data_IF_273177687299
#
_entry.id   IF_273177687299
#
_cell.length_a   1.000
_cell.length_b   1.000
_cell.length_c   1.000
_cell.angle_alpha   90.00
_cell.angle_beta   90.00
_cell.angle_gamma   90.00
#
_symmetry.space_group_name_H-M   'P 1'
#
loop_
_entity.id
_entity.type
_entity.pdbx_description
1 polymer ?
#
# COMPACT_ATOMS: atom_id res chain seq x y z
N UNK A 1 14.73 16.53 -8.54
CA UNK A 1 13.96 16.80 -7.10
C UNK A 1 14.45 17.91 -7.20
N UNK A 2 14.12 19.14 -6.61
CA UNK A 2 14.95 20.40 -5.89
C UNK A 2 14.53 20.54 -4.18
N UNK A 3 14.06 18.68 -3.66
CA UNK A 3 13.59 19.15 -2.17
C UNK A 3 13.03 20.16 -1.55
N UNK A 4 11.77 20.73 -2.28
CA UNK A 4 11.28 21.83 -1.48
C UNK A 4 10.07 21.25 -0.67
N UNK A 5 9.60 19.91 -0.42
CA UNK A 5 8.65 19.41 0.25
C UNK A 5 7.40 19.71 0.16
N UNK A 6 6.95 20.42 -0.97
CA UNK A 6 5.61 20.47 -1.59
C UNK A 6 4.87 19.14 -1.52
N UNK A 7 5.40 18.05 -2.16
CA UNK A 7 4.65 16.36 -2.19
C UNK A 7 4.26 15.75 -0.30
N UNK A 8 5.16 16.45 0.43
CA UNK A 8 4.67 16.10 2.08
C UNK A 8 3.47 17.20 2.44
N UNK A 9 3.37 18.19 1.79
CA UNK A 9 2.84 19.32 2.93
C UNK A 9 1.16 19.12 2.38
N UNK A 10 1.11 18.32 0.97
CA UNK A 10 -0.57 17.94 0.04
C UNK A 10 -0.75 16.22 0.62
N UNK A 11 0.06 15.68 1.24
CA UNK A 11 -0.12 14.23 1.49
C UNK A 11 -1.23 14.12 2.42
N UNK A 12 -2.31 13.47 2.36
CA UNK A 12 -3.60 13.89 3.36
C UNK A 12 -3.10 12.53 4.58
N UNK A 13 -2.15 11.54 4.78
CA UNK A 13 -2.02 10.47 5.69
C UNK A 13 -0.74 10.65 6.01
N UNK A 14 0.56 11.88 5.41
CA UNK A 14 1.73 11.85 5.73
C UNK A 14 2.32 10.96 5.55
N UNK A 15 1.73 10.57 4.55
CA UNK A 15 3.43 9.06 3.96
C UNK A 15 4.39 9.51 3.63
N UNK A 16 4.91 11.03 3.00
CA UNK A 16 5.77 11.48 2.52
C UNK A 16 6.83 12.32 3.53
N UNK A 17 7.93 11.92 3.98
CA UNK A 17 9.03 12.43 5.08
C UNK A 17 10.20 13.01 3.98
N UNK A 18 10.97 14.52 4.79
CA UNK A 18 11.84 14.65 3.80
C UNK A 18 13.45 13.95 5.12
N UNK A 19 14.10 13.08 4.05
CA UNK A 19 14.93 12.15 5.09
C UNK A 19 15.99 13.31 5.63
N UNK A 20 16.35 12.80 7.04
CA UNK A 20 17.66 13.48 7.62
C UNK A 20 19.06 12.68 7.05
N UNK A 21 20.11 12.94 8.30
CA UNK A 21 21.26 12.45 7.91
C UNK A 21 21.12 10.84 8.46
N UNK A 22 19.83 10.42 8.63
CA UNK A 22 20.37 9.06 9.67
C UNK A 22 19.76 8.10 8.28
N UNK A 23 18.55 8.70 7.71
CA UNK A 23 18.32 7.97 6.52
C UNK A 23 19.05 6.92 5.28
N UNK A 24 19.97 7.76 5.47
CA UNK A 24 21.07 7.21 4.51
C UNK A 24 20.50 7.13 2.65
N UNK A 25 19.14 8.40 2.19
CA UNK A 25 19.30 8.66 1.19
C UNK A 25 19.97 10.57 1.01
N UNK A 26 20.85 10.88 1.49
CA UNK A 26 21.03 12.64 1.76
C UNK A 26 20.02 13.23 1.63
N UNK A 27 20.01 14.47 3.05
CA UNK A 27 18.64 15.30 3.62
C UNK A 27 17.87 16.03 2.40
N UNK A 28 16.80 16.06 3.46
CA UNK A 28 15.78 16.43 2.18
C UNK A 28 15.09 15.97 1.10
N UNK A 29 16.08 14.84 0.65
CA UNK A 29 14.90 13.45 -0.04
C UNK A 29 13.63 12.96 0.03
N UNK A 30 12.62 13.21 -0.32
CA UNK A 30 11.34 12.75 -0.25
C UNK A 30 11.49 11.12 -0.28
N UNK A 31 10.64 10.72 0.84
CA UNK A 31 10.76 8.84 0.73
C UNK A 31 9.41 9.05 1.51
N UNK A 32 9.32 7.83 1.36
CA UNK A 32 8.00 6.92 2.09
C UNK A 32 8.55 5.88 2.92
N UNK A 33 8.45 5.61 4.45
CA UNK A 33 8.59 4.45 5.81
C UNK A 33 7.55 3.76 5.71
N UNK A 34 7.22 2.81 4.64
CA UNK A 34 6.25 1.81 4.63
C UNK A 34 5.60 1.31 5.90
N UNK A 35 6.36 1.12 6.76
CA UNK A 35 6.79 0.06 7.75
C UNK A 35 5.86 1.12 8.98
N UNK A 36 6.12 2.08 8.51
CA UNK A 36 5.38 3.72 9.59
C UNK A 36 4.01 4.36 9.16
N UNK A 37 4.45 4.52 7.68
CA UNK A 37 3.05 5.11 7.25
C UNK A 37 3.48 4.52 5.98
N UNK A 38 2.05 4.48 5.09
CA UNK A 38 2.42 3.89 3.73
C UNK A 38 1.12 4.88 3.04
N UNK A 39 1.35 4.86 1.45
CA UNK A 39 0.32 5.42 0.38
C UNK A 39 -0.34 4.93 0.53
N UNK A 40 -2.20 5.33 0.95
CA UNK A 40 -2.82 4.53 0.40
C UNK A 40 -3.59 4.99 -0.25
N UNK A 41 -3.30 6.00 -1.16
CA UNK A 41 -3.99 6.67 -2.25
C UNK A 41 -5.09 7.47 -1.83
N UNK A 42 -5.40 7.98 -1.06
CA UNK A 42 -6.22 9.02 -0.22
C UNK A 42 -6.77 9.99 -0.82
N UNK A 43 -5.36 10.59 -1.05
CA UNK A 43 -5.57 11.89 -2.28
C UNK A 43 -6.54 11.78 -3.36
N UNK A 44 -7.33 10.45 -3.89
CA UNK A 44 -7.91 10.40 -5.18
C UNK A 44 -7.08 10.96 -6.27
N UNK A 45 -6.00 11.55 -6.59
CA UNK A 45 -5.63 12.29 -7.90
C UNK A 45 -4.44 12.63 -7.59
N UNK A 46 -3.12 11.66 -7.13
CA UNK A 46 -2.10 11.80 -7.20
C UNK A 46 -1.13 13.23 -6.95
N UNK A 47 -1.78 13.33 -5.67
CA UNK A 47 -1.57 15.10 -5.31
C UNK A 47 -0.18 15.25 -5.02
N UNK A 48 0.82 14.80 -4.35
CA UNK A 48 2.26 14.58 -4.81
C UNK A 48 2.82 14.99 -5.98
N UNK A 49 2.46 13.91 -6.51
CA UNK A 49 2.57 14.74 -8.74
C UNK A 49 2.47 15.56 -8.99
N UNK A 50 1.06 16.24 -8.32
CA UNK A 50 0.42 17.64 -9.07
C UNK A 50 1.27 18.62 -8.42
N UNK A 51 1.82 18.69 -7.56
CA UNK A 51 2.07 19.02 -6.38
C UNK A 51 3.56 19.59 -7.15
N UNK A 52 3.96 18.68 -8.00
CA UNK A 52 5.53 18.62 -8.10
C UNK A 52 6.04 20.15 -8.82
N UNK A 53 6.42 21.06 -8.64
CA UNK A 53 6.69 22.13 -9.41
C UNK A 53 7.93 21.80 -10.41
N UNK A 54 8.80 21.08 -10.20
CA UNK A 54 9.48 20.18 -10.94
C UNK A 54 9.09 19.34 -12.13
N UNK A 55 8.37 18.42 -11.65
CA UNK A 55 8.33 17.47 -12.80
C UNK A 55 8.81 16.14 -12.36
N UNK A 56 9.64 16.31 -11.44
CA UNK A 56 10.45 15.22 -10.61
C UNK A 56 9.83 13.99 -10.33
N UNK A 57 8.52 14.52 -10.14
CA UNK A 57 7.33 13.24 -9.68
C UNK A 57 6.69 13.37 -11.54
N UNK A 58 6.74 12.31 -12.08
CA UNK A 58 6.27 13.17 -13.22
C UNK A 58 4.75 12.81 -13.84
N UNK A 59 4.32 14.25 -14.17
CA UNK A 59 2.90 14.79 -14.24
C UNK A 59 2.15 13.81 -15.50
N UNK A 60 2.96 13.14 -16.42
CA UNK A 60 2.23 11.95 -17.34
C UNK A 60 1.16 10.71 -16.49
N UNK A 61 1.67 10.74 -15.17
CA UNK A 61 0.66 9.66 -14.47
C UNK A 61 -0.80 10.45 -13.90
N UNK A 62 -2.07 9.56 -14.25
CA UNK A 62 -3.80 10.82 -13.98
C UNK A 62 -3.47 9.39 -12.80
N UNK A 63 -3.84 8.24 -12.88
CA UNK A 63 -4.57 7.28 -11.60
C UNK A 63 -3.34 6.59 -10.59
N UNK A 64 -3.81 6.52 -9.64
CA UNK A 64 -2.98 5.08 -8.94
C UNK A 64 -2.27 4.07 -9.36
N UNK A 65 -3.10 3.14 -10.34
CA UNK A 65 -2.71 1.77 -10.96
C UNK A 65 -1.18 1.97 -11.10
N UNK A 66 -1.22 3.51 -12.63
CA UNK A 66 0.24 3.76 -12.94
C UNK A 66 1.37 3.86 -12.45
N UNK A 67 1.38 4.04 -11.10
CA UNK A 67 2.43 4.40 -10.50
C UNK A 67 3.35 3.08 -9.94
N UNK A 68 4.67 3.92 -9.56
CA UNK A 68 5.86 2.55 -9.63
C UNK A 68 6.75 3.49 -8.44
N UNK A 69 6.07 2.98 -7.54
CA UNK A 69 6.73 3.08 -6.17
C UNK A 69 8.04 2.12 -5.59
N UNK A 70 7.85 0.86 -5.96
CA UNK A 70 8.25 -0.24 -6.15
C UNK A 70 7.58 -1.80 -6.12
N UNK A 71 7.69 -2.54 -5.93
CA UNK A 71 7.37 -3.89 -5.74
C UNK A 71 7.50 -4.55 -3.92
N UNK A 72 6.10 -5.22 -3.99
CA UNK A 72 6.22 -6.17 -2.52
C UNK A 72 6.44 -7.73 -2.70
N UNK A 73 7.00 -7.91 -2.09
CA UNK A 73 7.65 -9.84 -2.23
C UNK A 73 7.43 -10.58 -0.29
N UNK A 74 7.68 -11.18 -0.86
CA UNK A 74 7.25 -11.88 0.92
C UNK A 74 8.72 -11.99 1.34
N UNK A 75 9.32 -11.28 1.79
CA UNK A 75 10.44 -11.50 3.11
C UNK A 75 10.44 -12.70 4.03
N UNK A 76 9.07 -12.81 4.97
CA UNK A 76 9.08 -14.04 6.07
C UNK A 76 8.24 -14.96 5.83
N UNK A 77 7.59 -15.99 4.77
CA UNK A 77 6.61 -16.70 4.46
C UNK A 77 6.13 -17.63 5.36
N UNK A 78 7.13 -18.19 6.08
CA UNK A 78 6.89 -18.80 7.35
C UNK A 78 6.15 -17.95 8.72
N UNK A 79 6.11 -16.75 8.44
CA UNK A 79 5.64 -16.08 10.06
C UNK A 79 3.90 -15.51 9.40
N UNK A 80 3.77 -15.99 7.90
CA UNK A 80 3.00 -15.56 7.46
C UNK A 80 1.07 -16.11 8.06
N UNK A 81 0.48 -15.16 8.89
CA UNK A 81 -0.67 -15.94 9.78
C UNK A 81 -1.48 -16.87 8.90
N UNK A 82 -1.53 -16.15 7.03
CA UNK A 82 -2.36 -16.84 5.84
C UNK A 82 -1.81 -18.44 6.01
N UNK A 83 -0.39 -18.27 5.59
CA UNK A 83 0.06 -19.43 5.14
C UNK A 83 -0.03 -20.55 6.10
N UNK A 84 -0.24 -19.84 7.71
CA UNK A 84 -0.50 -20.75 8.53
C UNK A 84 -2.06 -21.19 8.87
N UNK A 85 -2.51 -20.68 8.17
CA UNK A 85 -3.85 -21.18 8.08
C UNK A 85 -5.15 -20.56 9.09
N UNK A 86 -4.11 -19.38 9.58
CA UNK A 86 -4.75 -18.66 10.87
C UNK A 86 -5.72 -17.65 10.53
N UNK A 87 -6.21 -16.97 11.33
CA UNK A 87 -6.83 -15.45 11.35
C UNK A 87 -6.23 -14.79 11.68
N UNK A 88 -6.65 -13.82 12.15
CA UNK A 88 -6.42 -12.23 13.07
C UNK A 88 -8.10 -11.55 13.80
N UNK A 89 -6.96 -11.20 15.24
CA UNK A 89 -8.41 -10.63 16.23
C UNK A 89 -7.39 -9.85 16.68
N UNK A 90 -8.01 -8.70 16.27
CA UNK A 90 -7.86 -7.09 17.06
C UNK A 90 -7.04 -5.73 16.30
N UNK A 91 -6.09 -5.01 16.79
CA UNK A 91 -5.65 -3.75 16.50
C UNK A 91 -3.85 -4.41 15.44
N UNK A 92 -4.03 -4.70 14.20
CA UNK A 92 -3.34 -4.92 13.49
C UNK A 92 -1.61 -4.57 13.96
N UNK A 93 -1.25 -3.49 14.05
CA UNK A 93 -0.16 -3.04 14.64
C UNK A 93 0.05 -2.84 16.72
N UNK A 94 -0.93 -2.92 17.35
CA UNK A 94 -1.12 -2.73 18.36
C UNK A 94 -1.90 -1.43 18.97
N UNK A 95 -2.06 -0.91 19.85
CA UNK A 95 -2.91 0.05 20.43
C UNK A 95 -1.81 1.37 20.13
N UNK A 96 -0.59 1.57 20.41
CA UNK A 96 0.72 2.25 20.45
C UNK A 96 1.10 2.92 18.98
N UNK A 97 0.04 1.87 17.75
CA UNK A 97 0.70 2.45 16.30
C UNK A 97 0.03 3.73 15.50
N UNK A 98 0.87 4.75 15.21
CA UNK A 98 0.28 5.78 14.94
C UNK A 98 0.24 6.29 13.56
N UNK A 99 0.28 5.00 12.84
CA UNK A 99 -0.25 5.01 11.47
C UNK A 99 -1.85 5.30 11.10
N UNK A 100 -2.35 5.77 9.87
CA UNK A 100 -3.07 6.10 9.54
C UNK A 100 -3.93 5.17 8.35
N UNK A 101 -4.83 4.89 7.98
CA UNK A 101 -5.59 4.81 6.72
C UNK A 101 -7.13 5.73 6.22
N UNK A 102 -7.23 5.57 5.33
CA UNK A 102 -8.74 6.03 4.83
C UNK A 102 -9.73 5.33 4.61
N UNK A 103 -10.77 4.62 5.98
CA UNK A 103 -11.32 3.85 5.43
C UNK A 103 -12.74 4.37 4.74
N UNK A 104 -13.10 4.46 3.45
CA UNK A 104 -14.49 5.34 2.81
C UNK A 104 -15.83 4.60 3.88
N UNK A 105 -15.65 3.78 4.42
CA UNK A 105 -17.00 2.91 4.29
C UNK A 105 -17.15 3.69 5.98
N UNK A 106 -16.24 4.27 6.89
CA UNK A 106 -16.25 4.91 7.87
C UNK A 106 -16.50 6.15 7.88
N UNK A 107 -15.38 7.30 7.43
CA UNK A 107 -15.21 8.66 7.02
C UNK A 107 -14.49 8.79 5.46
N UNK A 108 -15.16 9.05 4.64
CA UNK A 108 -14.17 9.14 3.23
C UNK A 108 -13.27 10.51 2.82
N UNK A 109 -13.40 11.40 4.37
CA UNK A 109 -12.33 12.49 3.95
C UNK A 109 -11.20 12.51 5.06
N UNK A 110 -11.30 12.15 6.36
CA UNK A 110 -10.36 12.04 7.11
C UNK A 110 -9.71 10.50 7.50
N UNK A 111 -8.61 9.94 7.55
CA UNK A 111 -7.54 8.99 7.68
C UNK A 111 -7.98 8.94 9.25
N UNK A 112 -7.96 7.58 9.76
CA UNK A 112 -8.25 7.04 10.91
C UNK A 112 -7.06 6.26 11.47
N UNK A 113 -7.06 6.03 12.73
CA UNK A 113 -5.34 5.46 13.24
C UNK A 113 -5.96 4.08 12.95
N UNK A 114 -4.44 3.43 12.65
CA UNK A 114 -5.25 1.59 12.03
C UNK A 114 -5.19 1.38 13.74
N UNK A 115 -4.86 1.61 14.96
CA UNK A 115 -5.11 1.67 16.09
C UNK A 115 -6.87 1.50 16.63
N UNK A 116 -7.67 2.64 16.40
CA UNK A 116 -8.90 2.56 16.03
C UNK A 116 -9.56 1.71 15.52
N UNK A 117 -9.11 0.88 14.69
CA UNK A 117 -10.00 -0.19 13.71
C UNK A 117 -9.20 -1.58 13.80
N UNK A 118 -10.11 -2.15 14.84
CA UNK A 118 -9.80 -3.73 15.29
C UNK A 118 -10.36 -4.48 14.32
N UNK A 119 -10.00 -5.52 13.73
CA UNK A 119 -10.00 -6.45 13.19
C UNK A 119 -10.48 -8.26 13.81
N UNK A 120 -11.46 -8.79 12.90
CA UNK A 120 -11.82 -10.29 13.44
C UNK A 120 -12.17 -11.16 12.24
N UNK A 121 -10.74 -11.84 12.08
CA UNK A 121 -10.62 -12.43 10.83
C UNK A 121 -10.50 -14.12 11.16
N UNK A 122 -11.33 -14.98 10.42
CA UNK A 122 -11.27 -16.38 10.61
C UNK A 122 -10.03 -16.57 9.79
N UNK A 123 -9.56 -15.74 8.74
CA UNK A 123 -8.36 -15.92 7.91
C UNK A 123 -7.98 -14.63 7.59
N UNK A 124 -5.73 -14.51 8.21
CA UNK A 124 -5.49 -13.44 7.79
C UNK A 124 -5.49 -12.86 6.21
N UNK A 125 -6.30 -11.89 5.92
CA UNK A 125 -6.16 -11.15 4.52
C UNK A 125 -5.53 -9.80 4.81
N UNK A 126 -5.49 -9.35 5.47
CA UNK A 126 -5.19 -7.67 6.28
C UNK A 126 -4.55 -7.39 4.55
N UNK A 127 -3.27 -7.65 4.02
CA UNK A 127 -2.40 -7.04 3.14
C UNK A 127 -3.38 -7.18 1.94
N UNK A 128 -4.14 -8.05 1.45
CA UNK A 128 -5.45 -7.79 0.25
C UNK A 128 -6.18 -6.91 1.04
N UNK A 129 -6.85 -6.99 1.53
CA UNK A 129 -8.37 -5.95 2.04
C UNK A 129 -7.64 -4.70 2.27
N UNK A 130 -6.81 -4.31 2.66
CA UNK A 130 -6.12 -2.76 3.27
C UNK A 130 -5.22 -2.29 1.70
N UNK A 131 -5.30 -2.98 0.89
CA UNK A 131 -4.80 -3.22 -0.76
C UNK A 131 -5.45 -1.52 -1.83
N UNK A 132 -4.60 -0.48 -1.52
CA UNK A 132 -5.42 0.63 -2.43
C UNK A 132 -6.05 0.23 -3.39
N UNK A 133 -5.34 -0.93 -4.22
CA UNK A 133 -5.28 -1.24 -6.19
C UNK A 133 -6.61 -2.32 -5.35
N UNK A 134 -6.62 -3.14 -4.93
CA UNK A 134 -7.89 -4.24 -4.57
C UNK A 134 -9.32 -3.58 -4.14
N UNK A 135 -9.05 -2.80 -3.25
CA UNK A 135 -9.80 -1.79 -3.05
C UNK A 135 -10.83 -1.12 -4.25
N UNK A 136 -9.96 -0.32 -5.25
CA UNK A 136 -10.51 0.19 -6.42
C UNK A 136 -10.94 -1.15 -7.52
N UNK A 137 -10.42 -2.05 -7.27
CA UNK A 137 -11.08 -2.76 -7.95
C UNK A 137 -12.11 -3.57 -7.76
N UNK A 138 -12.41 -3.57 -6.67
CA UNK A 138 -13.66 -4.62 -5.72
C UNK A 138 -14.57 -2.97 -6.15
N UNK A 139 -14.93 -1.81 -5.63
CA UNK A 139 -15.56 -0.77 -6.03
C UNK A 139 -15.96 -0.73 -7.27
N UNK A 140 -15.16 -1.15 -8.16
CA UNK A 140 -15.42 -0.95 -10.17
C UNK A 140 -16.32 -2.35 -9.96
N UNK A 141 -16.44 -2.99 -9.80
CA UNK A 141 -16.64 -4.72 -9.80
C UNK A 141 -18.65 -4.21 -9.23
N UNK A 142 -18.42 -3.73 -8.06
CA UNK A 142 -19.78 -3.25 -7.52
C UNK A 142 -20.56 -2.09 -8.20
N UNK A 143 -20.01 -1.77 -9.46
CA UNK A 143 -20.66 -0.72 -10.21
C UNK A 143 -20.37 1.12 -9.47
N UNK A 144 -18.99 1.08 -8.80
CA UNK A 144 -18.81 2.26 -8.10
C UNK A 144 -17.61 3.09 -7.78
N UNK A 145 -17.07 3.10 -9.59
CA UNK A 145 -15.46 3.37 -9.34
C UNK A 145 -15.24 4.56 -8.56
N UNK A 146 -13.89 4.71 -8.24
CA UNK A 146 -13.09 6.01 -7.25
C UNK A 146 -13.91 7.35 -8.00
N UNK A 147 -14.39 7.88 -7.47
CA UNK A 147 -14.50 9.05 -7.80
C UNK A 147 -15.59 9.16 -8.97
N UNK A 148 -16.28 8.35 -9.20
CA UNK A 148 -17.51 7.84 -10.06
C UNK A 148 -16.25 7.92 -12.05
N UNK A 149 -15.21 7.82 -12.07
CA UNK A 149 -14.31 7.77 -13.05
C UNK A 149 -13.88 6.25 -13.09
N UNK A 150 -14.21 5.45 -14.18
CA UNK A 150 -14.13 3.94 -14.61
C UNK A 150 -12.58 4.16 -15.52
N UNK A 151 -12.40 4.97 -15.55
CA UNK A 151 -10.82 5.34 -15.77
C UNK A 151 -9.58 4.96 -14.64
N UNK A 152 -10.04 4.86 -13.58
CA UNK A 152 -10.07 4.85 -12.26
C UNK A 152 -9.57 3.56 -12.01
N UNK A 153 -10.69 2.69 -12.78
CA UNK A 153 -10.34 0.93 -12.45
C UNK A 153 -9.25 0.52 -12.82
N UNK A 154 -8.18 -0.29 -12.01
CA UNK A 154 -7.12 -0.92 -11.83
C UNK A 154 -7.26 -1.93 -12.88
N UNK A 155 -6.54 -2.34 -14.05
CA UNK A 155 -7.02 -3.20 -15.06
C UNK A 155 -5.95 -4.93 -14.46
N UNK A 156 -5.78 -4.53 -13.15
CA UNK A 156 -4.66 -6.02 -12.63
C UNK A 156 -4.76 -5.73 -11.41
N UNK A 157 -4.95 -7.34 -10.81
CA UNK A 157 -4.92 -7.63 -9.18
C UNK A 157 -3.24 -7.22 -9.20
N UNK A 158 -3.14 -6.35 -7.74
CA UNK A 158 -1.65 -6.30 -7.11
C UNK A 158 -1.20 -7.56 -6.20
N UNK A 159 -2.66 -8.27 -5.11
CA UNK A 159 -2.20 -9.11 -4.61
C UNK A 159 -3.42 -10.24 -4.34
N UNK A 160 -3.43 -11.70 -4.84
CA UNK A 160 -4.44 -12.36 -4.55
C UNK A 160 -3.69 -13.74 -3.75
N UNK A 161 -4.87 -14.82 -3.28
CA UNK A 161 -4.17 -15.15 -3.01
C UNK A 161 -4.92 -16.91 -2.97
N UNK A 162 -3.78 -17.51 -3.15
CA UNK A 162 -4.24 -19.16 -3.56
C UNK A 162 -4.12 -19.62 -2.51
N UNK A 163 -4.91 -20.92 -2.45
CA UNK A 163 -4.44 -22.17 -1.74
C UNK A 163 -3.65 -23.04 -1.63
N UNK A 164 -2.90 -23.17 -0.23
CA UNK A 164 -2.01 -24.19 -0.55
C UNK A 164 -2.80 -25.54 0.48
N UNK A 165 -2.19 -26.70 -0.16
CA UNK A 165 -3.01 -27.58 -0.25
C UNK A 165 -4.54 -27.72 -0.11
N UNK A 166 -4.99 -28.74 1.02
CA UNK A 166 -5.94 -28.71 1.28
C UNK A 166 -7.02 -28.54 2.51
N UNK A 167 -5.98 -27.23 2.91
CA UNK A 167 -7.10 -26.98 4.25
C UNK A 167 -7.39 -25.25 3.85
N UNK A 168 -7.51 -24.76 5.03
CA UNK A 168 -7.49 -23.05 5.19
C UNK A 168 -6.31 -22.09 4.98
N UNK A 169 -4.81 -22.94 4.81
CA UNK A 169 -4.12 -21.91 4.26
C UNK A 169 -3.68 -21.69 2.82
N UNK A 170 -3.32 -19.83 3.41
CA UNK A 170 -3.70 -19.16 1.79
C UNK A 170 -2.32 -18.55 1.41
N UNK A 171 -1.70 -18.59 0.42
CA UNK A 171 -0.41 -17.99 0.07
C UNK A 171 -0.46 -16.44 -0.68
N UNK A 172 -0.39 -15.23 -0.08
CA UNK A 172 -0.30 -13.68 -0.76
C UNK A 172 0.31 -14.14 -1.92
N UNK A 173 0.11 -13.92 -2.80
CA UNK A 173 0.70 -14.06 -4.74
C UNK A 173 0.32 -12.68 -4.51
N UNK A 174 1.64 -11.96 -4.96
CA UNK A 174 2.06 -10.21 -5.71
C UNK A 174 2.05 -10.44 -7.00
N UNK A 175 1.14 -9.88 -7.38
CA UNK A 175 0.84 -10.03 -9.07
C UNK A 175 1.20 -8.28 -9.41
N UNK A 176 1.65 -7.94 -11.16
CA UNK A 176 1.59 -7.65 -11.80
C UNK A 176 1.35 -6.01 -11.56
N UNK A 177 -0.03 -6.45 -11.15
CA UNK A 177 -0.72 -4.70 -10.50
C UNK A 177 -0.29 -3.86 -9.31
N UNK A 178 0.39 -4.55 -8.46
CA UNK A 178 1.52 -4.11 -7.40
C UNK A 178 2.10 -2.92 -7.65
N UNK A 179 1.71 -1.95 -7.16
CA UNK A 179 2.50 -0.27 -7.37
C UNK A 179 3.57 -0.10 -6.25
N UNK A 180 3.73 -0.59 -5.07
CA UNK A 180 4.90 -0.53 -4.47
C UNK A 180 4.29 0.41 -3.14
N UNK A 181 2.68 0.50 -3.25
CA UNK A 181 2.48 1.36 -2.27
C UNK A 181 2.74 1.54 -0.36
N UNK A 182 2.88 0.32 -0.31
CA UNK A 182 3.59 0.14 1.27
C UNK A 182 2.56 -0.28 2.52
N UNK A 183 1.34 -0.34 1.81
CA UNK A 183 -0.13 -0.83 2.63
C UNK A 183 0.22 -2.15 3.54
N UNK A 184 0.26 -2.75 2.42
CA UNK A 184 0.38 -4.57 2.92
C UNK A 184 1.62 -4.88 3.99
N UNK A 185 2.73 -3.71 3.47
CA UNK A 185 3.68 -4.09 4.65
C UNK A 185 3.21 -3.13 5.78
N UNK A 186 2.66 -2.15 5.89
CA UNK A 186 2.38 -1.30 6.68
C UNK A 186 0.99 -1.81 7.86
N UNK A 187 -0.06 -2.22 7.14
CA UNK A 187 -0.37 -3.25 7.77
C UNK A 187 -0.69 -4.67 8.37
N UNK A 188 0.65 -5.28 8.13
CA UNK A 188 0.67 -6.74 8.49
C UNK A 188 1.17 -6.87 10.19
N UNK A 189 -0.06 -7.28 10.57
CA UNK A 189 0.50 -7.35 12.39
C UNK A 189 1.34 -7.90 12.70
N UNK A 190 2.09 -9.43 11.81
CA UNK A 190 3.33 -9.77 12.39
C UNK A 190 4.77 -9.08 12.50
N UNK A 191 5.53 -9.48 13.03
CA UNK A 191 6.96 -8.03 13.65
C UNK A 191 8.10 -9.83 13.84
N UNK A 192 9.14 -9.42 13.14
CA UNK A 192 9.16 -8.73 11.77
C UNK A 192 8.15 -9.31 10.49
N UNK A 193 7.79 -7.92 9.63
CA UNK A 193 6.73 -8.06 8.77
C UNK A 193 7.35 -8.90 7.79
N UNK A 194 5.67 -10.15 7.32
CA UNK A 194 5.93 -10.81 6.01
C UNK A 194 6.10 -9.83 5.13
N UNK A 195 5.92 -8.87 4.67
CA UNK A 195 5.77 -8.56 3.29
C UNK A 195 6.89 -7.07 3.31
N UNK A 196 7.49 -6.83 2.44
CA UNK A 196 8.26 -5.65 2.40
C UNK A 196 8.19 -5.30 0.94
N UNK A 197 8.57 -3.53 1.07
CA UNK A 197 8.79 -3.35 -0.56
C UNK A 197 9.77 -3.28 -0.53
N UNK A 198 10.07 -3.56 -1.75
CA UNK A 198 11.54 -3.35 -2.35
C UNK A 198 11.48 -2.29 -3.60
N UNK A 199 12.10 -0.95 -3.28
CA UNK A 199 12.27 0.16 -3.82
C UNK A 199 12.84 0.04 -5.16
N UNK A 200 13.50 -0.81 -5.18
CA UNK A 200 14.66 -1.26 -6.42
C UNK A 200 13.93 -1.34 -7.63
N UNK A 201 12.58 -2.58 -7.59
CA UNK A 201 12.19 -3.04 -8.21
C UNK A 201 10.86 -3.01 -8.58
N UNK A 202 10.04 -2.71 -9.87
CA UNK A 202 8.96 -2.52 -10.23
C UNK A 202 7.94 -3.68 -10.44
N UNK A 203 6.82 -3.88 -10.80
CA UNK A 203 6.09 -4.52 -11.42
C UNK A 203 6.95 -4.70 -12.74
N UNK A 204 6.65 -4.02 -13.71
CA UNK A 204 7.67 -4.03 -14.54
C UNK A 204 8.79 -4.91 -15.40
N UNK A 205 9.83 -4.48 -14.13
CA UNK A 205 10.78 -5.35 -14.22
C UNK A 205 10.63 -6.17 -13.56
N UNK A 206 10.25 -6.88 -12.78
CA UNK A 206 9.90 -8.13 -11.82
C UNK A 206 9.21 -9.42 -12.83
N UNK A 207 8.50 -9.03 -13.60
CA UNK A 207 7.77 -9.54 -14.58
C UNK A 207 8.47 -9.78 -16.06
N UNK A 208 9.39 -9.13 -16.53
CA UNK A 208 10.48 -9.22 -17.32
C UNK A 208 11.70 -10.45 -17.06
N UNK A 209 11.73 -9.94 -15.81
CA UNK A 209 13.12 -11.57 -15.27
C UNK A 209 11.96 -12.43 -14.98
N UNK A 210 10.69 -13.19 -15.42
CA UNK A 210 9.95 -14.56 -15.19
C UNK A 210 9.53 -15.19 -16.21
N UNK A 211 10.44 -14.18 -17.50
CA UNK A 211 10.10 -15.07 -18.83
C UNK A 211 11.14 -16.03 -18.99
#
# INVERSE_FOLDING_TARGET
CIKCGQCVQVCPVEAIKLADLADGYGIGVPHIEARTQACDFSCDGLQCVLACPTGALTHSLNYPAETRMGFARLAQPDSCLAIQGKGFTGQARGPDFTGTLRYEEIDRWNPISVADHPYDLELCDLCMRQCPIEIRIAQCEAGTPPSGDANQCPPRHAIVFESIGSGKAMMPVISDGCVGCGVCEMICPVNPTVIVIDIDKSADTVMAQGN
#
